data_IF_918897341504
#
_entry.id   IF_918897341504
#
_cell.length_a   1.000
_cell.length_b   1.000
_cell.length_c   1.000
_cell.angle_alpha   90.00
_cell.angle_beta   90.00
_cell.angle_gamma   90.00
#
_symmetry.space_group_name_H-M   'P 1'
#
loop_
_entity.id
_entity.type
_entity.pdbx_description
1 polymer ?
#
# COMPACT_ATOMS: atom_id res chain seq x y z
N UNK A 1 13.37 12.00 27.17
CA UNK A 1 14.36 11.19 27.70
C UNK A 1 13.85 9.95 26.58
N UNK A 2 14.45 9.63 25.82
CA UNK A 2 14.07 7.95 25.24
C UNK A 2 13.18 7.85 23.85
N UNK A 3 13.57 8.77 22.75
CA UNK A 3 13.16 8.16 21.62
C UNK A 3 13.33 6.85 21.03
N UNK A 4 12.25 5.49 20.78
CA UNK A 4 12.65 4.73 19.63
C UNK A 4 10.96 4.51 18.91
N UNK A 5 11.09 4.03 17.24
CA UNK A 5 12.40 3.78 16.44
C UNK A 5 11.71 2.95 15.59
N UNK A 6 11.49 3.53 14.27
CA UNK A 6 10.40 3.12 13.61
C UNK A 6 11.35 1.97 12.55
N UNK A 7 10.33 0.79 12.47
CA UNK A 7 11.71 -0.15 11.88
C UNK A 7 11.33 -0.20 10.26
N UNK A 8 12.24 -0.11 9.51
CA UNK A 8 12.17 -0.45 8.29
C UNK A 8 12.70 -1.45 7.58
N UNK A 9 11.69 -2.41 6.99
CA UNK A 9 12.06 -3.41 6.49
C UNK A 9 13.05 -3.53 4.93
N UNK A 10 13.81 -3.55 5.04
CA UNK A 10 14.72 -3.87 3.78
C UNK A 10 14.71 -5.44 3.49
N UNK A 11 14.17 -5.90 2.22
CA UNK A 11 13.88 -7.21 1.99
C UNK A 11 15.30 -7.82 1.66
N UNK A 12 15.43 -8.09 2.55
CA UNK A 12 17.28 -8.57 2.38
C UNK A 12 17.58 -10.07 2.97
N UNK A 13 16.68 -10.33 4.63
CA UNK A 13 16.94 -11.25 4.93
C UNK A 13 15.93 -12.08 5.36
N UNK A 14 15.56 -13.17 4.44
CA UNK A 14 14.76 -14.19 4.40
C UNK A 14 15.13 -15.16 4.05
N UNK A 15 15.98 -15.78 3.97
CA UNK A 15 16.63 -17.01 3.92
C UNK A 15 17.85 -17.64 3.87
N UNK A 16 18.33 -17.59 5.43
CA UNK A 16 19.29 -19.00 5.46
C UNK A 16 19.34 -18.97 7.30
N UNK A 17 20.06 -20.48 7.19
CA UNK A 17 19.53 -21.46 8.50
C UNK A 17 20.51 -20.70 9.94
N UNK A 18 20.11 -20.94 10.56
CA UNK A 18 20.80 -21.41 12.10
C UNK A 18 22.08 -20.12 12.77
N UNK A 19 21.83 -20.10 13.98
CA UNK A 19 22.78 -19.74 14.84
C UNK A 19 23.62 -18.61 14.93
N UNK A 20 23.70 -17.77 15.70
CA UNK A 20 24.78 -16.56 16.78
C UNK A 20 25.13 -15.41 15.62
N UNK A 21 25.31 -14.77 16.99
CA UNK A 21 25.92 -13.17 17.00
C UNK A 21 25.30 -12.14 16.61
N UNK A 22 24.81 -11.18 17.38
CA UNK A 22 24.97 -9.76 17.51
C UNK A 22 26.10 -8.93 17.12
N UNK A 23 26.35 -7.80 15.83
CA UNK A 23 27.25 -7.50 15.40
C UNK A 23 26.03 -5.91 14.93
N UNK A 24 26.46 -4.74 15.42
CA UNK A 24 25.25 -3.41 15.37
C UNK A 24 25.85 -2.90 13.91
N UNK A 25 24.60 -3.03 13.24
CA UNK A 25 24.47 -2.37 11.74
C UNK A 25 24.51 -0.81 11.71
N UNK A 26 25.47 -0.18 11.81
CA UNK A 26 26.33 0.75 11.80
C UNK A 26 27.75 0.78 10.63
N UNK A 27 28.32 0.15 10.79
CA UNK A 27 29.65 -0.34 9.90
C UNK A 27 29.39 -0.72 9.20
N UNK A 28 28.45 -1.66 8.47
CA UNK A 28 28.23 -2.46 6.99
C UNK A 28 27.60 -1.38 5.60
N UNK A 29 27.06 -0.27 6.30
CA UNK A 29 26.41 0.86 5.22
C UNK A 29 28.08 2.00 4.30
N UNK A 30 28.39 2.18 5.28
CA UNK A 30 29.91 2.97 4.80
C UNK A 30 30.76 1.68 4.06
N UNK A 31 31.20 0.93 4.14
CA UNK A 31 32.15 0.09 3.84
C UNK A 31 31.12 -0.69 2.07
N UNK A 32 30.16 -0.71 2.23
CA UNK A 32 29.56 -1.64 1.06
C UNK A 32 29.56 0.10 -0.58
N UNK A 33 29.21 1.29 0.73
CA UNK A 33 29.05 2.62 -0.17
C UNK A 33 30.68 2.81 -0.67
N UNK A 34 31.30 2.86 0.20
CA UNK A 34 33.00 2.88 -0.18
C UNK A 34 33.41 1.85 -1.28
N UNK A 35 33.58 0.53 -1.15
CA UNK A 35 33.79 -0.25 -2.13
C UNK A 35 32.97 0.08 -3.53
N UNK A 36 31.89 0.68 -3.74
CA UNK A 36 31.27 0.63 -4.78
C UNK A 36 31.83 1.96 -5.94
N UNK A 37 31.99 3.13 -5.01
CA UNK A 37 33.30 3.98 -5.39
C UNK A 37 34.45 3.35 -6.44
N UNK A 38 34.82 2.35 -5.73
CA UNK A 38 35.98 1.86 -6.47
C UNK A 38 35.54 1.14 -7.62
N UNK A 39 34.12 0.69 -7.97
CA UNK A 39 34.30 -0.08 -8.86
C UNK A 39 33.51 1.12 -10.03
N UNK A 40 34.46 1.17 -11.10
CA UNK A 40 34.04 2.71 -12.56
C UNK A 40 32.73 1.84 -13.12
N UNK A 41 31.68 1.12 -12.88
CA UNK A 41 30.67 0.28 -13.74
C UNK A 41 29.27 1.69 -12.29
N UNK A 42 28.98 2.65 -12.80
CA UNK A 42 28.03 3.40 -12.35
C UNK A 42 26.94 3.19 -13.12
N UNK A 43 26.07 1.85 -13.60
CA UNK A 43 25.10 1.41 -13.25
C UNK A 43 24.27 2.37 -11.71
N UNK A 44 23.00 3.37 -12.09
CA UNK A 44 22.12 3.10 -11.20
C UNK A 44 21.38 2.32 -10.59
N UNK A 45 21.70 1.14 -9.91
CA UNK A 45 20.80 0.22 -9.54
C UNK A 45 19.84 1.22 -8.58
N UNK A 46 18.55 1.22 -9.28
CA UNK A 46 17.29 1.85 -8.36
C UNK A 46 17.09 1.25 -7.19
N UNK A 47 17.45 1.24 -6.18
CA UNK A 47 17.17 0.53 -4.74
C UNK A 47 15.95 -0.19 -4.79
N UNK A 48 15.49 -1.53 -4.22
CA UNK A 48 14.23 -1.88 -4.08
C UNK A 48 12.64 -0.99 -3.78
N UNK A 49 12.49 -1.39 -4.41
CA UNK A 49 10.87 -0.41 -4.61
C UNK A 49 10.08 -0.79 -3.39
N UNK A 50 9.63 0.61 -2.78
CA UNK A 50 9.53 0.83 -1.59
C UNK A 50 7.86 1.05 -1.64
N UNK A 51 6.78 0.36 -0.63
CA UNK A 51 5.42 0.63 -0.95
C UNK A 51 4.78 0.65 0.98
N UNK A 52 4.19 2.26 0.82
CA UNK A 52 3.42 2.45 2.05
C UNK A 52 1.56 1.80 2.00
N UNK A 53 1.46 1.70 3.20
CA UNK A 53 -0.31 1.49 2.59
C UNK A 53 -0.91 2.17 3.77
N UNK A 54 -1.76 2.89 3.97
CA UNK A 54 -2.54 4.01 5.40
C UNK A 54 -4.13 4.02 4.88
N UNK A 55 -4.77 3.82 5.64
CA UNK A 55 -6.44 3.87 5.98
C UNK A 55 -6.28 5.47 6.51
N UNK A 56 -6.60 6.76 6.53
CA UNK A 56 -6.17 7.86 6.85
C UNK A 56 -7.22 8.23 7.52
N UNK A 57 -8.78 7.71 7.50
CA UNK A 57 -10.02 8.50 7.77
C UNK A 57 -10.07 9.86 7.48
N UNK A 58 -10.49 10.31 6.12
CA UNK A 58 -10.04 11.73 5.54
C UNK A 58 -8.60 12.05 5.18
N UNK A 59 -8.34 12.42 4.17
CA UNK A 59 -6.96 12.57 3.67
C UNK A 59 -7.22 14.55 3.43
N UNK A 60 -6.35 14.82 4.83
CA UNK A 60 -5.81 15.98 4.69
C UNK A 60 -4.58 16.31 3.87
N UNK A 61 -4.21 17.85 3.30
CA UNK A 61 -3.08 18.58 3.00
C UNK A 61 -1.97 17.39 4.02
N UNK A 62 -1.99 18.00 5.18
CA UNK A 62 -1.03 17.81 5.99
C UNK A 62 -0.91 16.03 6.46
N UNK A 63 -1.56 15.44 6.36
CA UNK A 63 -0.93 14.02 5.77
C UNK A 63 -1.03 13.18 4.98
N UNK A 64 -0.96 14.17 3.61
CA UNK A 64 -0.51 13.94 2.12
C UNK A 64 0.72 14.39 2.44
N UNK A 65 1.04 15.51 2.81
CA UNK A 65 2.45 15.59 3.16
C UNK A 65 3.82 15.02 3.66
N UNK A 66 2.75 14.57 4.97
CA UNK A 66 3.60 13.40 5.39
C UNK A 66 3.17 11.97 4.75
N UNK A 67 2.33 11.40 3.64
CA UNK A 67 2.65 10.26 3.51
C UNK A 67 3.58 10.32 2.34
N UNK A 68 3.91 11.63 1.78
CA UNK A 68 4.45 11.77 0.65
C UNK A 68 6.04 11.61 1.35
N UNK A 69 6.30 12.26 1.99
CA UNK A 69 7.67 12.71 3.16
C UNK A 69 8.42 11.39 3.70
N UNK A 70 7.50 10.17 3.43
CA UNK A 70 8.17 9.05 3.80
C UNK A 70 8.94 8.36 2.83
N UNK A 71 8.74 9.21 1.67
CA UNK A 71 9.73 8.71 0.28
C UNK A 71 9.08 7.52 -0.27
N UNK A 72 8.28 6.70 -0.03
CA UNK A 72 8.06 5.80 -0.79
C UNK A 72 7.60 5.51 -2.02
N UNK A 73 8.03 4.71 -3.04
CA UNK A 73 7.66 4.72 -4.30
C UNK A 73 6.36 4.31 -4.95
N UNK A 74 5.34 3.74 -3.72
CA UNK A 74 4.14 3.72 -3.98
C UNK A 74 3.51 3.77 -2.89
N UNK A 75 2.12 4.93 -2.52
CA UNK A 75 1.45 5.08 -1.67
C UNK A 75 0.04 4.61 -1.58
N UNK A 76 -0.08 3.28 -1.36
CA UNK A 76 -1.88 3.37 -1.14
C UNK A 76 -2.63 3.84 0.21
N UNK A 77 -3.58 4.48 -0.44
CA UNK A 77 -4.57 5.38 0.31
C UNK A 77 -5.60 4.91 0.84
N UNK A 78 -6.53 4.59 2.20
CA UNK A 78 -7.80 4.60 2.30
C UNK A 78 -8.37 5.42 2.77
N UNK A 79 -9.86 5.07 2.65
CA UNK A 79 -10.53 6.57 3.19
C UNK A 79 -10.49 8.01 3.33
N UNK A 80 -9.90 8.31 1.84
CA UNK A 80 -9.76 9.45 1.35
C UNK A 80 -10.53 11.07 1.93
N UNK A 81 -12.08 10.10 1.75
CA UNK A 81 -12.84 11.42 2.19
C UNK A 81 -13.20 12.80 1.07
N UNK A 82 -12.56 12.19 0.06
CA UNK A 82 -12.36 13.68 -1.04
C UNK A 82 -13.45 13.49 -2.03
N UNK A 83 -14.26 14.36 -2.54
CA UNK A 83 -14.32 14.44 -3.98
C UNK A 83 -13.56 14.63 -5.08
N UNK A 84 -14.07 14.15 -6.32
CA UNK A 84 -13.33 13.97 -7.43
C UNK A 84 -12.10 15.48 -7.40
N UNK A 85 -12.98 16.71 -7.37
CA UNK A 85 -12.65 17.95 -7.56
C UNK A 85 -11.64 18.25 -6.70
N UNK A 86 -11.97 17.76 -5.75
CA UNK A 86 -11.21 17.99 -4.13
C UNK A 86 -9.81 17.14 -4.52
N UNK A 87 -9.74 15.73 -4.87
CA UNK A 87 -8.50 15.08 -5.17
C UNK A 87 -7.86 15.57 -6.41
N UNK A 88 -8.68 16.33 -7.48
CA UNK A 88 -8.03 17.01 -8.89
C UNK A 88 -6.96 17.88 -8.27
N UNK A 89 -7.51 19.26 -7.10
CA UNK A 89 -6.56 19.92 -6.58
C UNK A 89 -5.59 19.54 -5.88
N UNK A 90 -5.51 18.49 -5.23
CA UNK A 90 -4.27 18.08 -4.37
C UNK A 90 -3.03 17.77 -5.20
N UNK A 91 -2.47 18.82 -4.26
CA UNK A 91 -1.17 19.03 -4.58
C UNK A 91 -0.07 17.96 -4.09
N UNK A 92 0.06 17.03 -5.55
CA UNK A 92 1.03 15.30 -5.15
C UNK A 92 2.53 15.71 -5.53
N UNK A 93 3.14 17.14 -6.03
CA UNK A 93 4.49 16.90 -5.95
C UNK A 93 5.08 15.91 -6.98
N UNK A 94 6.15 14.84 -6.78
CA UNK A 94 6.93 14.08 -7.58
C UNK A 94 5.99 13.35 -7.26
N UNK A 95 4.37 12.86 -7.38
CA UNK A 95 3.61 11.69 -7.48
C UNK A 95 2.46 12.25 -8.34
N UNK A 96 2.16 10.71 -9.17
CA UNK A 96 1.11 11.06 -10.31
C UNK A 96 -0.39 10.42 -8.70
N UNK A 97 -1.28 10.66 -8.78
CA UNK A 97 -2.74 10.67 -8.09
C UNK A 97 -3.16 9.68 -8.90
N UNK A 98 -3.81 8.43 -8.84
CA UNK A 98 -4.75 8.03 -9.16
C UNK A 98 -5.95 7.65 -7.98
N UNK A 99 -7.12 8.28 -7.98
CA UNK A 99 -8.37 7.74 -7.17
C UNK A 99 -9.75 7.39 -7.42
N UNK A 100 -10.40 6.80 -6.83
CA UNK A 100 -11.81 6.89 -6.99
C UNK A 100 -12.31 7.45 -5.62
N UNK A 101 -12.98 8.42 -6.08
CA UNK A 101 -13.99 9.09 -4.77
C UNK A 101 -15.34 8.46 -4.95
N UNK A 102 -15.97 8.46 -3.23
CA UNK A 102 -17.65 8.05 -2.99
C UNK A 102 -18.08 9.08 -3.12
N UNK A 103 -19.38 8.58 -3.83
CA UNK A 103 -20.39 9.68 -3.48
C UNK A 103 -21.38 9.31 -2.28
N UNK A 104 -21.19 10.35 -1.05
CA UNK A 104 -21.81 10.51 -0.38
C UNK A 104 -20.56 10.52 1.24
N UNK A 105 -20.61 9.84 2.14
CA UNK A 105 -20.38 10.24 3.93
C UNK A 105 -19.35 9.37 3.38
N UNK A 106 -18.00 9.25 3.93
CA UNK A 106 -16.52 8.08 3.91
C UNK A 106 -15.84 7.98 2.69
N UNK A 107 -15.31 6.84 2.91
CA UNK A 107 -14.80 5.68 1.80
C UNK A 107 -13.76 6.72 0.72
N UNK A 108 -13.85 6.03 -0.69
CA UNK A 108 -12.77 6.86 -1.20
C UNK A 108 -11.37 5.89 -0.81
N UNK A 109 -10.48 5.58 -2.38
CA UNK A 109 -9.60 5.19 -2.31
C UNK A 109 -8.35 5.78 -2.98
N UNK A 110 -7.60 5.21 -2.93
CA UNK A 110 -6.08 6.32 -4.01
C UNK A 110 -5.02 5.48 -3.92
N UNK A 111 -3.79 5.67 -5.16
CA UNK A 111 -2.66 5.03 -5.35
C UNK A 111 -1.78 6.48 -5.82
N UNK A 112 -0.75 6.66 -4.77
CA UNK A 112 -0.09 7.59 -5.42
C UNK A 112 1.55 6.65 -6.04
N UNK A 113 1.65 7.19 -7.29
CA UNK A 113 3.27 6.24 -7.68
C UNK A 113 4.28 7.16 -7.88
N UNK A 114 5.19 7.26 -7.80
CA UNK A 114 6.31 8.26 -7.71
C UNK A 114 6.91 8.57 -9.59
N UNK A 115 6.42 9.44 -9.97
CA UNK A 115 7.02 9.99 -11.38
C UNK A 115 7.86 9.61 -11.91
N UNK A 116 8.69 8.94 -11.50
CA UNK A 116 10.25 8.31 -11.82
C UNK A 116 9.93 6.75 -12.29
N UNK A 117 8.42 6.33 -11.59
CA UNK A 117 8.32 4.83 -12.31
C UNK A 117 6.86 4.98 -13.67
N UNK A 118 6.94 4.74 -14.41
CA UNK A 118 5.85 4.59 -15.51
C UNK A 118 4.48 4.05 -14.80
N UNK A 119 3.64 4.73 -15.04
CA UNK A 119 2.16 3.89 -14.61
C UNK A 119 1.17 4.64 -15.14
N UNK A 120 0.52 3.60 -14.87
CA UNK A 120 -1.16 4.00 -15.60
C UNK A 120 -2.41 2.92 -14.80
N UNK A 121 -3.34 3.59 -14.76
CA UNK A 121 -4.49 3.53 -14.60
C UNK A 121 -5.22 2.00 -15.30
N UNK A 122 -5.80 0.71 -14.57
CA UNK A 122 -6.42 -0.10 -15.13
C UNK A 122 -7.58 0.05 -14.85
N UNK A 123 -8.59 0.29 -15.74
CA UNK A 123 -9.95 0.52 -15.18
C UNK A 123 -10.62 -1.14 -14.83
N UNK A 124 -11.09 -0.91 -13.31
CA UNK A 124 -11.57 -2.27 -12.73
C UNK A 124 -12.77 -3.11 -13.59
N UNK A 125 -12.72 -4.19 -13.98
CA UNK A 125 -13.99 -5.30 -14.22
C UNK A 125 -14.79 -5.14 -13.01
N UNK A 126 -15.58 -3.99 -12.77
CA UNK A 126 -16.63 -3.94 -11.59
C UNK A 126 -17.45 -2.84 -12.03
N UNK A 127 -18.81 -3.44 -11.44
CA UNK A 127 -20.06 -2.72 -11.52
C UNK A 127 -20.33 -1.46 -11.23
N UNK A 128 -20.50 -0.69 -12.05
CA UNK A 128 -20.57 1.01 -11.80
C UNK A 128 -21.31 1.18 -10.02
N UNK A 129 -22.77 0.18 -10.15
CA UNK A 129 -23.57 0.14 -8.53
C UNK A 129 -22.96 -0.54 -7.73
N UNK A 130 -22.02 -1.77 -7.80
CA UNK A 130 -21.19 -2.15 -6.63
C UNK A 130 -20.75 -0.97 -5.63
N UNK A 131 -21.46 -1.02 -4.59
CA UNK A 131 -21.03 -0.46 -3.37
C UNK A 131 -20.23 -0.78 -2.52
N UNK A 132 -19.72 -2.03 -2.39
CA UNK A 132 -19.35 -2.70 -1.47
C UNK A 132 -17.97 -3.11 -1.64
N UNK A 133 -17.42 -2.71 -2.57
CA UNK A 133 -15.64 -3.02 -2.94
C UNK A 133 -15.28 -1.39 -3.60
N UNK A 134 -14.55 -0.09 -3.49
CA UNK A 134 -14.12 0.62 -3.51
C UNK A 134 -12.79 0.26 -4.00
N UNK A 135 -12.36 0.44 -5.28
CA UNK A 135 -10.97 0.29 -5.43
C UNK A 135 -10.29 1.04 -6.33
N UNK A 136 -9.39 1.07 -6.60
CA UNK A 136 -8.22 1.75 -7.81
C UNK A 136 -6.78 1.05 -8.25
N UNK A 137 -7.12 0.13 -9.29
CA UNK A 137 -6.00 -0.72 -9.49
C UNK A 137 -5.17 0.19 -10.86
N UNK A 138 -3.56 0.13 -10.40
CA UNK A 138 -2.56 0.97 -11.25
C UNK A 138 -1.92 -0.06 -11.76
N UNK A 139 -0.69 0.23 -13.01
CA UNK A 139 -0.05 -1.02 -13.70
C UNK A 139 1.15 0.22 -13.44
N UNK A 140 1.97 -0.61 -12.75
CA UNK A 140 3.49 0.54 -12.53
C UNK A 140 4.78 -0.69 -13.17
N UNK A 141 5.09 0.21 -13.65
CA UNK A 141 6.61 -0.58 -14.37
C UNK A 141 7.83 -0.67 -13.71
N UNK A 142 8.35 -1.53 -13.24
CA UNK A 142 9.42 -1.26 -12.14
C UNK A 142 10.71 -1.14 -13.13
N UNK A 143 10.95 -2.37 -14.58
CA UNK A 143 11.93 -2.43 -14.96
C UNK A 143 11.50 -2.58 -16.83
N UNK A 144 12.66 -2.67 -17.56
CA UNK A 144 12.31 -3.15 -18.75
C UNK A 144 11.63 -4.70 -18.95
N UNK A 145 10.44 -4.72 -19.19
CA UNK A 145 9.48 -5.77 -19.07
C UNK A 145 8.80 -6.90 -17.92
N UNK A 146 9.07 -5.98 -16.50
CA UNK A 146 7.95 -6.46 -15.68
C UNK A 146 7.41 -5.20 -14.98
N UNK A 147 6.24 -5.77 -14.64
CA UNK A 147 4.90 -4.88 -14.43
C UNK A 147 4.86 -5.16 -13.07
N UNK A 148 4.56 -4.51 -12.32
CA UNK A 148 3.40 -4.87 -11.10
C UNK A 148 2.00 -4.27 -10.99
N UNK A 149 0.86 -4.89 -10.75
CA UNK A 149 -0.28 -4.35 -10.33
C UNK A 149 -0.65 -3.85 -9.00
N UNK A 150 -0.79 -2.89 -8.98
CA UNK A 150 -1.08 -2.38 -7.52
C UNK A 150 -2.31 -2.05 -7.04
N UNK A 151 -3.37 -2.69 -5.76
CA UNK A 151 -4.87 -2.56 -5.86
C UNK A 151 -4.50 -1.97 -5.02
N UNK A 152 -5.25 -0.58 -4.58
CA UNK A 152 -5.92 -0.20 -3.47
C UNK A 152 -7.01 -0.08 -3.36
N UNK A 153 -7.84 -1.04 -1.82
CA UNK A 153 -8.81 -1.81 -1.87
C UNK A 153 -9.98 -0.93 -0.54
N UNK A 154 -11.20 -0.64 -0.20
CA UNK A 154 -11.42 -0.35 0.81
C UNK A 154 -12.65 -1.26 0.65
N UNK A 155 -13.32 -2.13 1.50
CA UNK A 155 -14.33 -3.22 1.61
C UNK A 155 -15.23 -2.45 3.03
N UNK A 156 -16.38 -1.98 2.42
CA UNK A 156 -17.27 -1.74 3.20
C UNK A 156 -17.89 -2.63 4.78
N UNK A 157 -18.11 -1.80 5.82
CA UNK A 157 -18.19 -3.14 6.93
C UNK A 157 -19.94 -3.46 6.38
N UNK A 158 -20.44 -4.01 6.45
CA UNK A 158 -20.06 -5.60 7.18
C UNK A 158 -19.08 -6.27 6.22
N UNK A 159 -17.78 -6.85 6.24
CA UNK A 159 -17.00 -7.29 5.07
C UNK A 159 -18.09 -8.68 4.79
N UNK A 160 -17.63 -8.70 3.11
CA UNK A 160 -18.44 -9.51 2.49
C UNK A 160 -17.60 -9.73 1.11
N UNK A 161 -17.16 -11.20 1.02
CA UNK A 161 -16.33 -11.52 -0.94
C UNK A 161 -17.73 -11.47 -1.57
N UNK A 162 -17.29 -10.02 -2.28
CA UNK A 162 -18.63 -10.07 -3.37
C UNK A 162 -17.81 -10.63 -4.79
N UNK A 163 -18.62 -10.84 -5.67
CA UNK A 163 -18.33 -11.30 -7.01
C UNK A 163 -17.46 -10.02 -7.55
N UNK A 164 -17.55 -8.90 -6.99
CA UNK A 164 -16.44 -7.82 -7.61
C UNK A 164 -14.93 -7.50 -6.99
N UNK A 165 -14.88 -8.76 -5.91
CA UNK A 165 -13.83 -8.99 -5.50
C UNK A 165 -13.12 -10.67 -6.32
N UNK A 166 -14.26 -10.88 -6.05
CA UNK A 166 -13.81 -12.16 -7.23
C UNK A 166 -13.04 -11.96 -8.45
N UNK A 167 -14.11 -10.92 -9.30
CA UNK A 167 -13.46 -9.94 -10.32
C UNK A 167 -12.28 -9.82 -10.24
N UNK A 168 -11.82 -8.89 -9.26
CA UNK A 168 -10.57 -8.11 -9.01
C UNK A 168 -9.54 -8.77 -9.37
N UNK A 169 -9.58 -10.14 -8.14
CA UNK A 169 -8.42 -11.16 -7.95
C UNK A 169 -8.23 -11.95 -9.76
N UNK A 170 -9.19 -12.18 -9.89
CA UNK A 170 -9.64 -13.48 -11.42
C UNK A 170 -8.87 -12.48 -12.80
N UNK A 171 -9.73 -11.81 -12.93
CA UNK A 171 -9.67 -11.14 -13.88
C UNK A 171 -8.53 -9.99 -14.63
N UNK A 172 -7.34 -9.78 -13.42
CA UNK A 172 -6.72 -9.45 -13.99
C UNK A 172 -5.17 -10.18 -14.40
N UNK A 173 -4.14 -10.18 -15.38
CA UNK A 173 -3.32 -10.86 -15.74
C UNK A 173 -2.62 -11.94 -14.64
N UNK A 174 -2.67 -12.66 -15.18
CA UNK A 174 -1.95 -13.79 -14.06
C UNK A 174 -0.28 -13.95 -13.57
N UNK A 175 0.50 -13.78 -15.34
CA UNK A 175 1.03 -13.71 -15.36
C UNK A 175 1.61 -12.11 -14.65
N UNK A 176 0.91 -11.16 -14.20
CA UNK A 176 2.05 -10.18 -13.72
C UNK A 176 1.40 -10.02 -11.78
N UNK A 177 2.52 -9.87 -10.99
CA UNK A 177 2.49 -9.29 -10.09
C UNK A 177 1.08 -8.49 -9.58
N UNK A 178 0.42 -9.26 -8.38
CA UNK A 178 -0.66 -8.23 -7.85
C UNK A 178 0.04 -7.76 -6.58
N UNK A 179 0.04 -6.77 -6.45
CA UNK A 179 -0.39 -5.78 -4.85
C UNK A 179 -1.33 -5.75 -4.35
N UNK A 180 -2.25 -6.23 -3.66
CA UNK A 180 -3.48 -6.17 -3.04
C UNK A 180 -3.38 -5.32 -1.69
N UNK A 181 -3.70 -4.22 -1.65
CA UNK A 181 -3.20 -3.20 -0.92
C UNK A 181 -4.76 -2.65 -0.20
N UNK A 182 -4.93 -2.58 0.95
CA UNK A 182 -6.60 -2.35 1.25
C UNK A 182 -7.08 -2.37 2.73
N UNK A 183 -8.11 -1.78 3.53
CA UNK A 183 -9.04 -1.87 4.49
C UNK A 183 -10.00 -3.07 4.31
N UNK A 184 -9.83 -3.96 4.71
CA UNK A 184 -11.03 -5.47 4.24
C UNK A 184 -11.87 -4.98 5.14
N UNK A 185 -11.79 -4.21 6.28
CA UNK A 185 -12.72 -4.65 7.64
C UNK A 185 -12.60 -5.67 8.28
N UNK A 186 -11.70 -6.63 8.31
CA UNK A 186 -11.65 -8.23 8.61
C UNK A 186 -10.64 -8.45 9.30
N UNK A 187 -11.37 -9.97 10.16
CA UNK A 187 -10.11 -10.25 11.03
C UNK A 187 -9.76 -11.31 10.56
N UNK A 188 -8.37 -12.00 10.51
CA UNK A 188 -7.76 -13.36 10.17
C UNK A 188 -6.58 -13.66 11.26
N UNK A 189 -5.61 -15.23 12.00
CA UNK A 189 -4.88 -14.94 12.86
C UNK A 189 -3.71 -14.85 11.70
N UNK A 190 -3.90 -14.88 10.18
CA UNK A 190 -2.44 -14.94 9.51
C UNK A 190 -1.85 -13.69 9.31
N UNK A 191 -2.91 -12.42 9.92
CA UNK A 191 -2.32 -10.91 10.15
C UNK A 191 -2.53 -10.40 10.84
N UNK A 192 -3.65 -10.85 11.94
CA UNK A 192 -3.95 -10.28 13.03
C UNK A 192 -2.69 -11.44 13.99
N UNK A 193 -1.64 -11.84 14.11
CA UNK A 193 -1.36 -12.88 15.23
C UNK A 193 -1.79 -13.30 16.63
N UNK A 194 -2.12 -11.68 17.31
CA UNK A 194 -2.45 -12.15 18.56
C UNK A 194 -3.96 -11.53 18.61
N UNK A 195 -4.74 -12.30 17.40
CA UNK A 195 -6.33 -12.60 17.33
C UNK A 195 -6.50 -13.58 18.24
N UNK A 196 -7.34 -13.69 19.04
CA UNK A 196 -7.84 -15.08 19.87
C UNK A 196 -9.17 -15.56 19.46
N UNK A 197 -9.31 -14.78 18.61
CA UNK A 197 -11.00 -15.34 18.00
C UNK A 197 -10.28 -16.22 16.54
N UNK A 198 -11.57 -17.36 16.16
CA UNK A 198 -11.49 -17.69 14.92
C UNK A 198 -11.66 -16.96 13.89
N UNK A 199 -10.84 -16.80 12.79
CA UNK A 199 -11.40 -15.89 11.63
C UNK A 199 -12.69 -16.29 11.17
N UNK A 200 -13.67 -15.41 10.56
CA UNK A 200 -14.79 -15.47 9.90
C UNK A 200 -15.25 -16.48 8.76
N UNK A 201 -15.68 -16.88 8.44
CA UNK A 201 -16.11 -17.72 7.60
C UNK A 201 -15.95 -16.68 5.70
N UNK A 202 -16.59 -15.28 5.87
CA UNK A 202 -15.57 -13.94 5.25
C UNK A 202 -14.52 -14.10 5.12
N UNK A 203 -13.29 -14.11 6.19
CA UNK A 203 -11.83 -13.89 5.89
C UNK A 203 -11.12 -15.36 5.40
N UNK A 204 -11.73 -16.10 5.99
CA UNK A 204 -11.74 -17.61 4.96
C UNK A 204 -11.52 -17.67 3.98
N UNK A 205 -12.34 -17.03 3.18
CA UNK A 205 -12.97 -17.37 2.25
C UNK A 205 -12.14 -15.88 1.25
N UNK A 206 -12.23 -14.90 1.57
CA UNK A 206 -11.01 -13.95 1.55
C UNK A 206 -9.58 -14.22 1.09
N UNK A 207 -9.07 -15.13 1.85
CA UNK A 207 -7.65 -15.33 2.08
C UNK A 207 -7.17 -16.66 0.99
N UNK A 208 -8.06 -17.29 0.85
CA UNK A 208 -8.51 -18.46 -0.31
C UNK A 208 -8.14 -17.88 -1.38
N UNK A 209 -9.27 -17.13 -1.77
CA UNK A 209 -9.05 -16.48 -2.90
C UNK A 209 -7.80 -15.50 -3.36
N UNK A 210 -7.39 -14.88 -2.66
CA UNK A 210 -5.91 -14.03 -2.84
C UNK A 210 -5.14 -15.00 -2.56
N UNK A 211 -5.05 -16.19 -2.49
CA UNK A 211 -3.78 -17.28 -2.18
C UNK A 211 -3.66 -17.66 -3.92
N UNK A 212 -4.82 -17.95 -4.24
CA UNK A 212 -5.30 -18.52 -5.38
C UNK A 212 -4.54 -18.18 -6.79
N UNK A 213 -3.98 -16.62 -6.40
CA UNK A 213 -3.29 -16.28 -7.59
C UNK A 213 -1.31 -16.41 -7.28
N UNK A 214 -0.91 -17.02 -6.11
CA UNK A 214 0.28 -16.83 -5.98
C UNK A 214 0.44 -15.26 -5.65
N UNK A 215 -0.11 -14.91 -5.05
CA UNK A 215 0.49 -13.16 -4.29
C UNK A 215 1.01 -13.50 -3.73
N UNK A 216 2.30 -12.99 -3.43
CA UNK A 216 3.14 -13.48 -2.33
C UNK A 216 2.98 -12.42 -0.92
N UNK A 217 2.47 -11.19 -1.16
CA UNK A 217 1.83 -10.11 -0.17
C UNK A 217 1.22 -10.34 0.35
N UNK A 218 0.29 -11.16 1.02
CA UNK A 218 -0.59 -11.01 2.24
C UNK A 218 0.06 -10.51 3.26
N UNK A 219 1.27 -8.94 2.93
CA UNK A 219 2.01 -8.90 4.20
C UNK A 219 0.96 -8.22 5.00
N UNK A 220 0.86 -8.06 6.36
CA UNK A 220 -0.07 -7.45 7.54
C UNK A 220 0.81 -6.05 7.34
N UNK A 221 0.20 -4.65 6.96
CA UNK A 221 1.00 -3.83 7.54
C UNK A 221 0.04 -3.75 8.51
N UNK A 222 0.64 -3.39 9.84
CA UNK A 222 0.42 -2.46 11.21
C UNK A 222 -0.53 -0.90 10.61
N UNK A 223 -1.72 -0.99 11.61
CA UNK A 223 -2.62 -0.13 11.19
C UNK A 223 -1.87 0.65 12.03
N UNK A 224 -1.43 1.63 11.67
CA UNK A 224 -0.43 3.21 12.08
C UNK A 224 -1.11 3.95 12.12
N UNK A 225 -2.26 4.57 12.84
CA UNK A 225 -2.98 5.86 12.92
C UNK A 225 -1.89 6.68 12.84
N UNK A 226 -1.94 8.05 11.46
CA UNK A 226 -0.96 9.10 12.41
C UNK A 226 -1.65 9.54 13.25
N UNK A 227 -0.76 10.09 14.07
CA UNK A 227 -1.10 10.98 15.14
C UNK A 227 -2.06 12.17 14.71
N UNK A 228 -2.99 12.40 14.49
CA UNK A 228 -4.06 13.77 14.09
C UNK A 228 -3.25 14.88 14.92
N UNK A 229 -2.90 15.72 14.10
CA UNK A 229 -2.28 16.83 14.17
C UNK A 229 -3.43 17.58 14.41
N UNK A 230 -3.87 18.37 15.83
CA UNK A 230 -4.76 18.89 16.15
C UNK A 230 -4.70 20.02 15.34
N UNK A 231 -5.42 20.04 14.61
CA UNK A 231 -5.84 21.43 13.54
C UNK A 231 -7.14 21.94 13.73
N UNK A 232 -7.45 23.31 14.71
CA UNK A 232 -8.36 24.09 14.78
C UNK A 232 -9.15 24.39 13.34
N UNK A 233 -10.18 23.25 13.34
CA UNK A 233 -11.23 23.85 12.44
C UNK A 233 -11.98 25.28 12.87
N UNK A 234 -12.31 25.86 11.63
CA UNK A 234 -12.99 27.01 11.50
C UNK A 234 -14.00 26.83 10.87
N UNK A 235 -14.98 26.44 12.24
CA UNK A 235 -16.50 26.68 11.97
C UNK A 235 -17.40 27.35 10.63
N UNK A 236 -18.12 25.89 10.12
CA UNK A 236 -18.67 26.24 8.42
C UNK A 236 -19.74 27.05 8.79
N UNK A 237 -19.88 28.01 7.44
CA UNK A 237 -21.06 28.83 6.90
C UNK A 237 -21.78 27.50 6.12
#
# INVERSE_FOLDING_TARGET
MAARGAVFLSAAEFNRRLSALYIPFACVRDAQRQKLLLSGDIEQNPGPIAVLQMNVSCLTPSKLATLMAQGADIIAIQETWKSSEQIASMHTGDYVLYAQSRIGKGGGVAVLVRKTLRSKRIPPTIPQHDTSLEVVVVQVALDQNRDLIVASAYMRPPPQVTQSFRRLVNCLPASTPLLLCGDFNMHHPQWEPFLETSPSEVAAEFLERARMRDSPWLTPLVRSRMPVAQENDPVSI
#
